data_IF_280455065741
#
_entry.id   IF_280455065741
#
_cell.length_a   1.000
_cell.length_b   1.000
_cell.length_c   1.000
_cell.angle_alpha   90.00
_cell.angle_beta   90.00
_cell.angle_gamma   90.00
#
_symmetry.space_group_name_H-M   'P 1'
#
loop_
_entity.id
_entity.type
_entity.pdbx_description
1 polymer ?
#
# COMPACT_ATOMS: atom_id res chain seq x y z
N UNK A 1 8.16 15.13 -4.78
CA UNK A 1 9.25 14.23 -5.12
C UNK A 1 10.14 15.24 -5.82
N UNK A 2 10.28 16.08 -6.43
CA UNK A 2 11.12 16.88 -7.55
C UNK A 2 11.43 17.84 -6.85
N UNK A 3 11.22 18.41 -5.91
CA UNK A 3 11.77 19.89 -4.68
C UNK A 3 12.49 18.68 -3.96
N UNK A 4 12.54 17.48 -3.69
CA UNK A 4 13.67 16.95 -2.95
C UNK A 4 14.77 15.47 -3.54
N UNK A 5 14.53 15.94 -4.94
CA UNK A 5 15.85 15.52 -5.87
C UNK A 5 15.69 14.05 -6.40
N UNK A 6 14.35 13.66 -6.80
CA UNK A 6 14.08 12.51 -7.07
C UNK A 6 13.67 13.12 -8.49
N UNK A 7 14.60 11.95 -9.63
CA UNK A 7 14.04 12.34 -11.09
C UNK A 7 12.91 12.10 -11.25
N UNK A 8 12.32 13.17 -12.28
CA UNK A 8 11.03 13.46 -12.61
C UNK A 8 10.59 12.30 -13.38
N UNK A 9 11.25 11.45 -14.19
CA UNK A 9 10.81 9.59 -14.97
C UNK A 9 11.02 9.02 -13.40
N UNK A 10 11.26 8.53 -12.91
CA UNK A 10 11.39 7.92 -11.95
C UNK A 10 9.97 8.47 -10.89
N UNK A 11 9.92 9.33 -10.35
CA UNK A 11 8.81 10.03 -10.08
C UNK A 11 7.26 9.50 -10.51
N UNK A 12 7.46 10.24 -12.05
CA UNK A 12 5.57 10.37 -12.82
C UNK A 12 5.67 8.37 -13.30
N UNK A 13 6.56 7.30 -13.30
CA UNK A 13 6.18 6.06 -13.01
C UNK A 13 6.00 5.29 -11.70
N UNK A 14 7.11 5.79 -11.23
CA UNK A 14 6.55 4.74 -9.39
C UNK A 14 5.62 5.33 -8.59
N UNK A 15 5.02 6.84 -8.28
CA UNK A 15 4.05 7.22 -7.73
C UNK A 15 2.87 6.48 -8.18
N UNK A 16 2.45 6.54 -9.41
CA UNK A 16 0.77 5.88 -9.83
C UNK A 16 0.96 4.39 -9.84
N UNK A 17 2.25 4.04 -9.90
CA UNK A 17 1.92 2.02 -10.14
C UNK A 17 2.15 1.96 -8.56
N UNK A 18 3.14 2.70 -7.71
CA UNK A 18 3.10 2.50 -5.85
C UNK A 18 1.52 2.46 -5.61
N UNK A 19 0.97 3.76 -5.84
CA UNK A 19 -0.20 4.15 -5.73
C UNK A 19 -1.36 3.17 -5.98
N UNK A 20 -1.23 2.37 -7.09
CA UNK A 20 -2.94 1.30 -7.34
C UNK A 20 -2.06 0.42 -6.69
N UNK A 21 -0.79 -0.35 -6.80
CA UNK A 21 -0.59 -1.81 -5.95
C UNK A 21 -1.09 -1.06 -4.41
N UNK A 22 -0.86 -0.53 -3.74
CA UNK A 22 -1.17 -0.14 -1.90
C UNK A 22 -2.84 -0.40 -1.99
N UNK A 23 -3.00 -1.25 -2.38
CA UNK A 23 -4.44 -2.01 -1.72
C UNK A 23 -4.57 -1.99 -0.07
N UNK A 24 -3.67 -2.22 0.43
CA UNK A 24 -3.67 -3.62 2.01
C UNK A 24 -4.31 -2.35 2.76
N UNK A 25 -4.12 -1.42 2.53
CA UNK A 25 -4.17 -0.44 4.30
C UNK A 25 -5.82 -0.52 4.89
N UNK A 26 -6.46 -0.77 4.44
CA UNK A 26 -8.12 -0.71 4.69
C UNK A 26 -8.23 -2.34 5.64
N UNK A 27 -7.88 -3.51 4.81
CA UNK A 27 -8.22 -5.04 5.51
C UNK A 27 -8.44 -5.26 6.82
N UNK A 28 -6.81 -4.70 7.45
CA UNK A 28 -6.34 -4.49 9.05
C UNK A 28 -7.18 -4.01 10.14
N UNK A 29 -7.34 -2.56 8.87
CA UNK A 29 -8.38 -1.91 10.18
C UNK A 29 -9.81 -2.47 10.08
N UNK A 30 -10.41 -2.59 9.17
CA UNK A 30 -11.70 -3.39 9.10
C UNK A 30 -11.79 -4.85 9.76
N UNK A 31 -10.98 -5.27 9.58
CA UNK A 31 -10.92 -6.47 10.94
C UNK A 31 -10.56 -6.13 12.41
N UNK A 32 -9.87 -5.24 12.69
CA UNK A 32 -9.58 -4.79 14.39
C UNK A 32 -11.02 -4.08 14.81
N UNK A 33 -11.69 -2.94 13.92
CA UNK A 33 -12.64 -2.58 13.96
C UNK A 33 -13.73 -3.43 13.83
N UNK A 34 -14.48 -4.86 13.67
CA UNK A 34 -15.34 -5.92 13.56
C UNK A 34 -14.60 -6.38 15.05
N UNK A 35 -13.24 -6.89 15.47
CA UNK A 35 -13.38 -6.96 16.86
C UNK A 35 -13.56 -6.43 17.71
N UNK A 36 -13.13 -5.28 18.03
CA UNK A 36 -13.79 -4.11 18.89
C UNK A 36 -14.86 -3.95 18.96
N UNK A 37 -15.79 -4.12 18.05
CA UNK A 37 -17.45 -3.59 18.10
C UNK A 37 -17.73 -5.45 19.02
N UNK A 38 -16.96 -6.28 18.39
CA UNK A 38 -17.48 -7.81 19.14
C UNK A 38 -17.60 -7.24 20.60
N UNK A 39 -16.09 -6.83 20.88
CA UNK A 39 -15.72 -7.30 21.94
C UNK A 39 -16.62 -5.86 22.98
N UNK A 40 -16.89 -4.93 22.43
CA UNK A 40 -17.66 -3.88 23.09
C UNK A 40 -19.06 -3.94 23.49
N UNK A 41 -19.45 -5.06 22.48
CA UNK A 41 -21.24 -5.75 23.10
C UNK A 41 -20.77 -6.45 23.58
N UNK A 42 -19.58 -6.87 24.28
CA UNK A 42 -19.48 -7.87 25.21
C UNK A 42 -20.07 -9.37 24.50
N UNK A 43 -20.15 -9.82 22.98
CA UNK A 43 -20.23 -10.47 22.21
C UNK A 43 -18.88 -11.89 22.05
N UNK A 44 -18.89 -13.07 22.82
CA UNK A 44 -17.58 -13.99 22.87
C UNK A 44 -17.45 -14.47 21.42
N UNK A 45 -16.35 -13.65 21.08
CA UNK A 45 -15.67 -14.43 19.51
C UNK A 45 -15.26 -15.77 19.54
N UNK A 46 -16.00 -16.83 18.91
CA UNK A 46 -15.39 -18.17 18.05
C UNK A 46 -14.55 -18.40 17.66
N UNK A 47 -13.44 -18.69 17.53
CA UNK A 47 -12.07 -19.20 16.72
C UNK A 47 -12.78 -19.40 15.20
N UNK A 48 -14.39 -19.68 14.63
CA UNK A 48 -14.95 -19.34 13.73
C UNK A 48 -15.11 -18.34 12.71
N UNK A 49 -15.58 -17.40 14.03
CA UNK A 49 -15.97 -16.02 13.69
C UNK A 49 -14.76 -15.52 13.22
N UNK A 50 -13.73 -15.36 13.73
CA UNK A 50 -12.72 -14.84 13.67
C UNK A 50 -11.97 -15.33 12.37
N UNK A 51 -12.02 -16.71 12.02
CA UNK A 51 -11.67 -17.10 10.70
C UNK A 51 -12.51 -16.37 9.56
N UNK A 52 -13.70 -16.60 9.81
CA UNK A 52 -14.84 -15.99 8.81
C UNK A 52 -14.87 -13.87 8.67
N UNK A 53 -14.06 -13.18 9.73
CA UNK A 53 -13.89 -12.21 9.97
C UNK A 53 -12.58 -12.01 8.45
N UNK A 54 -11.80 -12.86 9.10
CA UNK A 54 -10.35 -12.52 8.28
C UNK A 54 -10.93 -12.86 7.19
N UNK A 55 -12.05 -14.00 6.54
CA UNK A 55 -11.76 -14.63 5.49
C UNK A 55 -12.71 -13.33 4.72
N UNK A 56 -13.85 -12.51 4.96
CA UNK A 56 -14.58 -11.82 4.32
C UNK A 56 -13.31 -10.61 3.97
N UNK A 57 -12.84 -9.62 5.32
CA UNK A 57 -11.84 -8.94 5.31
C UNK A 57 -11.06 -8.97 4.21
N UNK A 58 -10.46 -10.20 4.09
CA UNK A 58 -9.52 -10.30 3.20
C UNK A 58 -10.20 -10.02 1.56
N UNK A 59 -10.97 -11.08 1.10
CA UNK A 59 -12.33 -10.79 -0.07
C UNK A 59 -12.02 -9.38 -0.05
N UNK A 60 -12.65 -9.00 0.21
CA UNK A 60 -13.18 -7.50 0.51
C UNK A 60 -12.12 -6.25 0.41
N UNK A 61 -10.74 -6.45 0.87
CA UNK A 61 -9.51 -6.03 0.49
C UNK A 61 -8.91 -5.93 -1.04
N UNK A 62 -9.53 -7.44 -1.65
CA UNK A 62 -9.03 -7.21 -3.23
C UNK A 62 -10.14 -6.70 -4.08
N UNK A 63 -11.98 -6.94 -3.74
CA UNK A 63 -13.00 -6.39 -4.16
C UNK A 63 -13.23 -5.04 -3.94
N UNK A 64 -12.57 -4.52 -3.23
CA UNK A 64 -12.94 -2.70 -2.92
C UNK A 64 -11.67 -1.86 -3.60
N UNK A 65 -11.91 -1.01 -5.08
CA UNK A 65 -11.61 0.13 -5.11
C UNK A 65 -11.08 1.28 -4.13
N UNK A 66 -10.13 2.00 -3.76
CA UNK A 66 -10.22 3.31 -3.00
C UNK A 66 -10.70 4.31 -2.94
N UNK A 67 -12.11 3.94 -2.41
CA UNK A 67 -12.79 4.74 -2.18
C UNK A 67 -13.39 5.64 -1.01
N UNK A 68 -13.08 6.64 -0.67
CA UNK A 68 -13.28 7.28 0.62
C UNK A 68 -15.11 6.81 1.23
N UNK A 69 -14.88 6.80 2.30
CA UNK A 69 -16.02 6.06 3.32
C UNK A 69 -16.79 4.80 3.05
N UNK A 70 -16.19 4.00 2.17
CA UNK A 70 -16.20 2.42 1.72
C UNK A 70 -15.84 1.79 2.95
N UNK A 71 -15.07 1.74 4.01
CA UNK A 71 -14.82 1.32 4.99
C UNK A 71 -16.11 1.38 5.83
N UNK A 72 -16.81 1.71 6.18
CA UNK A 72 -18.04 1.59 7.24
C UNK A 72 -18.96 0.92 6.75
N UNK A 73 -19.61 1.11 5.60
CA UNK A 73 -20.27 -0.40 4.49
C UNK A 73 -19.76 -1.57 4.83
N UNK A 74 -18.43 -1.55 4.44
CA UNK A 74 -17.69 -2.95 4.93
C UNK A 74 -18.04 -3.35 6.37
N UNK A 75 -17.22 -2.49 7.26
CA UNK A 75 -17.77 -2.74 8.32
C UNK A 75 -19.09 -3.55 9.09
N UNK A 76 -19.98 -2.55 8.88
CA UNK A 76 -21.54 -3.13 8.80
C UNK A 76 -21.96 -4.32 8.37
N UNK A 77 -21.30 -4.25 7.01
CA UNK A 77 -21.94 -5.47 6.21
C UNK A 77 -20.95 -7.58 6.46
N UNK A 78 -19.74 -6.84 7.48
CA UNK A 78 -19.31 -8.16 8.19
C UNK A 78 -19.82 -8.23 9.72
N UNK A 79 -20.14 -6.92 10.56
CA UNK A 79 -20.75 -7.17 11.43
C UNK A 79 -22.52 -8.22 11.54
N UNK A 80 -22.81 -7.45 10.34
CA UNK A 80 -23.90 -8.45 10.22
C UNK A 80 -23.98 -10.33 9.78
N UNK A 81 -22.96 -10.60 9.29
CA UNK A 81 -22.30 -11.19 9.01
C UNK A 81 -21.93 -12.28 9.41
N UNK A 82 -21.81 -11.93 11.09
CA UNK A 82 -21.44 -12.81 12.10
C UNK A 82 -22.29 -12.64 13.29
N UNK A 83 -23.76 -11.54 13.14
CA UNK A 83 -24.63 -11.67 14.25
C UNK A 83 -24.77 -10.55 15.16
N UNK A 84 -22.78 -9.49 14.73
CA UNK A 84 -23.18 -8.55 15.82
C UNK A 84 -23.98 -7.39 15.72
N UNK A 85 -24.18 -6.62 16.71
CA UNK A 85 -25.15 -5.47 16.58
C UNK A 85 -24.43 -4.08 16.38
N UNK A 86 -25.29 -3.67 15.43
CA UNK A 86 -24.74 -2.65 14.16
C UNK A 86 -24.62 -1.39 14.79
N UNK A 87 -25.17 -1.15 16.00
CA UNK A 87 -25.10 -0.02 16.41
C UNK A 87 -23.80 0.42 16.97
N UNK A 88 -22.90 -0.51 17.15
CA UNK A 88 -21.90 -0.03 17.77
C UNK A 88 -21.08 0.78 16.21
N UNK A 89 -21.37 0.50 15.63
CA UNK A 89 -20.63 1.26 14.29
C UNK A 89 -20.64 2.54 14.31
N UNK A 90 -21.80 3.22 15.39
CA UNK A 90 -21.72 4.92 15.52
C UNK A 90 -20.30 5.34 16.15
N UNK A 91 -20.20 4.34 17.16
CA UNK A 91 -18.49 4.48 17.34
C UNK A 91 -17.18 4.99 16.42
N UNK A 92 -17.19 3.77 15.61
CA UNK A 92 -15.99 3.83 14.47
C UNK A 92 -16.49 5.19 13.89
N UNK A 93 -17.68 5.37 13.59
CA UNK A 93 -18.02 6.43 12.72
C UNK A 93 -17.63 7.81 13.26
N UNK A 94 -17.52 8.06 14.26
CA UNK A 94 -17.04 9.04 14.75
C UNK A 94 -15.61 9.58 15.10
N UNK A 95 -14.87 8.34 14.93
CA UNK A 95 -13.37 8.10 14.82
C UNK A 95 -13.17 7.79 13.46
N UNK A 96 -13.92 7.55 12.01
CA UNK A 96 -13.84 7.54 10.61
C UNK A 96 -13.03 8.90 10.03
N UNK A 97 -13.58 9.98 10.44
CA UNK A 97 -12.24 11.22 9.83
C UNK A 97 -11.43 11.27 10.66
N UNK A 98 -10.98 10.37 11.54
CA UNK A 98 -9.07 10.69 12.21
C UNK A 98 -8.49 9.12 11.53
N UNK A 99 -9.37 8.29 11.75
CA UNK A 99 -8.57 7.04 11.19
C UNK A 99 -8.06 7.29 9.54
N UNK A 100 -9.38 8.09 8.48
CA UNK A 100 -9.06 8.16 7.30
C UNK A 100 -8.24 9.01 7.24
N UNK A 101 -7.33 10.06 8.14
CA UNK A 101 -6.20 10.58 7.42
C UNK A 101 -5.49 10.27 7.83
N UNK A 102 -5.38 9.09 9.11
CA UNK A 102 -4.30 8.36 9.25
C UNK A 102 -4.15 7.33 8.11
N UNK A 103 -5.12 6.49 7.76
CA UNK A 103 -4.86 5.44 6.66
C UNK A 103 -4.13 6.65 5.25
N UNK A 104 -4.47 7.68 4.89
CA UNK A 104 -4.27 8.55 3.86
C UNK A 104 -2.61 9.22 3.90
N UNK A 105 -2.22 9.55 5.48
CA UNK A 105 -0.87 9.71 5.76
C UNK A 105 0.00 8.74 5.74
N UNK A 106 -0.37 7.58 6.07
CA UNK A 106 0.44 6.30 5.81
C UNK A 106 0.74 6.04 4.77
N UNK A 107 0.08 5.93 3.74
CA UNK A 107 0.05 5.87 2.43
C UNK A 107 0.77 6.85 1.53
N UNK A 108 0.66 7.98 1.83
CA UNK A 108 1.54 8.89 1.44
C UNK A 108 3.11 8.57 1.90
N UNK A 109 2.85 8.37 3.08
CA UNK A 109 4.72 8.33 3.73
C UNK A 109 5.54 6.67 3.24
N UNK A 110 4.65 6.23 2.62
CA UNK A 110 5.22 4.93 2.32
C UNK A 110 5.44 5.18 0.67
N UNK A 111 4.39 5.82 -0.73
CA UNK A 111 4.82 6.02 -1.45
C UNK A 111 6.31 6.58 -1.99
N UNK A 112 6.18 7.82 -0.92
CA UNK A 112 8.05 8.33 -0.71
C UNK A 112 9.18 7.60 -0.37
N UNK A 113 8.59 6.54 0.54
CA UNK A 113 9.78 5.82 0.94
C UNK A 113 9.83 5.24 -0.31
N UNK A 114 8.90 4.34 -1.20
CA UNK A 114 9.26 3.84 -2.30
C UNK A 114 10.08 4.64 -3.66
N UNK A 115 9.42 5.46 -3.64
CA UNK A 115 9.95 6.99 -4.21
C UNK A 115 11.74 6.97 -4.31
N UNK A 116 11.95 6.91 -3.10
CA UNK A 116 13.15 7.74 -2.63
C UNK A 116 14.38 6.28 -2.59
N UNK A 117 13.67 5.07 -2.63
CA UNK A 117 14.50 3.95 -2.65
C UNK A 117 14.67 3.55 -4.03
N UNK A 118 13.69 3.67 -4.85
CA UNK A 118 14.03 4.01 -6.51
C UNK A 118 14.37 4.64 -7.18
N UNK A 119 14.81 5.77 -6.55
CA UNK A 119 16.12 6.70 -6.76
C UNK A 119 17.17 6.50 -6.84
N UNK A 120 17.49 5.79 -5.37
CA UNK A 120 18.77 4.89 -5.00
C UNK A 120 19.58 3.92 -5.87
N UNK A 121 18.25 3.47 -6.23
CA UNK A 121 18.39 1.74 -7.16
C UNK A 121 19.08 2.58 -8.64
N UNK A 122 17.82 3.37 -8.82
CA UNK A 122 18.27 4.42 -10.60
C UNK A 122 19.44 5.27 -10.30
N UNK A 123 20.03 5.28 -9.42
CA UNK A 123 21.62 6.36 -9.35
C UNK A 123 22.86 5.32 -9.28
N UNK A 124 22.63 3.63 -8.74
CA UNK A 124 23.33 2.82 -8.55
C UNK A 124 23.18 2.33 -10.29
N UNK A 125 22.06 2.31 -11.08
CA UNK A 125 21.86 1.54 -12.14
C UNK A 125 23.00 2.88 -13.14
N UNK A 126 22.71 3.83 -13.54
CA UNK A 126 23.59 4.86 -14.28
C UNK A 126 24.99 4.83 -13.84
N UNK A 127 25.80 4.46 -12.30
CA UNK A 127 26.95 4.54 -12.23
C UNK A 127 27.29 3.13 -12.87
N UNK A 128 26.59 2.16 -12.96
CA UNK A 128 27.37 0.97 -13.67
C UNK A 128 27.67 1.13 -14.85
N UNK A 129 25.93 1.64 -15.25
CA UNK A 129 25.83 1.75 -17.05
C UNK A 129 26.85 2.39 -17.85
N UNK A 130 27.50 3.81 -16.66
CA UNK A 130 28.60 4.62 -17.18
C UNK A 130 30.20 3.56 -16.86
N UNK A 131 29.88 2.95 -15.96
CA UNK A 131 31.41 2.03 -15.92
C UNK A 131 31.79 0.76 -17.20
N UNK A 132 30.00 0.48 -17.65
CA UNK A 132 30.59 -0.86 -18.62
C UNK A 132 30.30 -0.29 -19.89
N UNK A 133 30.00 1.47 -20.21
CA UNK A 133 30.13 1.97 -21.28
C UNK A 133 31.25 2.45 -21.20
N UNK A 134 32.46 2.87 -20.15
CA UNK A 134 33.86 3.35 -20.22
C UNK A 134 34.45 2.28 -20.31
N UNK A 135 34.12 0.77 -19.82
CA UNK A 135 34.81 -0.34 -20.37
C UNK A 135 34.90 -1.02 -21.92
N UNK A 136 33.62 -0.83 -22.50
CA UNK A 136 33.44 -1.06 -23.31
C UNK A 136 34.11 -0.13 -24.84
N UNK A 137 34.31 1.45 -24.34
CA UNK A 137 35.15 1.97 -25.28
C UNK A 137 36.17 1.87 -25.26
N UNK A 138 37.15 1.32 -24.25
CA UNK A 138 38.26 1.22 -23.75
C UNK A 138 39.21 -0.05 -24.56
N UNK A 139 38.19 -1.28 -24.56
CA UNK A 139 38.16 -2.67 -25.32
C UNK A 139 38.46 -2.20 -26.71
N UNK A 140 37.58 -1.12 -27.23
CA UNK A 140 37.27 -1.39 -28.60
C UNK A 140 38.28 0.00 -29.14
N UNK A 141 39.02 1.07 -27.93
CA UNK A 141 40.40 1.67 -28.33
C UNK A 141 41.21 0.74 -28.21
N UNK A 142 41.31 -0.35 -27.99
CA UNK A 142 42.36 -1.29 -27.96
C UNK A 142 43.32 -2.66 -28.71
N UNK A 143 41.84 -2.58 -29.54
CA UNK A 143 41.76 -3.16 -30.56
C UNK A 143 42.29 -2.69 -32.03
N UNK A 144 43.50 -2.33 -32.29
CA UNK A 144 43.31 -1.78 -33.81
C UNK A 144 43.54 -2.43 -34.56
N UNK A 145 43.16 -3.89 -34.48
CA UNK A 145 43.58 -4.87 -35.45
C UNK A 145 41.97 -5.87 -35.92
N UNK A 146 41.19 -5.05 -36.64
CA UNK A 146 40.26 -6.25 -37.32
C UNK A 146 40.57 -5.41 -38.59
N UNK A 147 40.79 -6.19 -39.70
CA UNK A 147 40.87 -5.88 -41.11
C UNK A 147 39.26 -5.50 -41.72
N UNK A 148 39.36 -4.20 -42.29
CA UNK A 148 38.42 -4.06 -43.30
C UNK A 148 37.15 -4.91 -43.68
#
# INVERSE_FOLDING_TARGET
>A
LDKYGVSQSVSRLICPIAATLKGDGPAAFIAASVIFIAQNARMELNVGQIFTILFLTFTSSLATPNIPSASIVLTVTILSSIGAPTEGAGILFAMEWLLDRCRSGSGALSILFVAATAEAINDRMQKRKKVEDTEFFTEVSEDPTSPV
#
